data_IF_547164405668
#
_entry.id   IF_547164405668
#
_cell.length_a   1.000
_cell.length_b   1.000
_cell.length_c   1.000
_cell.angle_alpha   90.00
_cell.angle_beta   90.00
_cell.angle_gamma   90.00
#
_symmetry.space_group_name_H-M   'P 1'
#
loop_
_entity.id
_entity.type
_entity.pdbx_description
1 polymer ?
#
# COMPACT_ATOMS: atom_id res chain seq x y z
N UNK A 1 18.06 -21.46 -6.75
CA UNK A 1 17.17 -20.11 -6.24
C UNK A 1 17.24 -19.47 -7.04
N UNK A 2 16.18 -19.07 -7.33
CA UNK A 2 16.00 -17.67 -8.52
C UNK A 2 16.00 -16.28 -7.91
N UNK A 3 15.96 -15.06 -7.96
CA UNK A 3 15.36 -14.18 -7.67
C UNK A 3 15.21 -12.92 -8.68
N UNK A 4 13.73 -12.88 -9.25
CA UNK A 4 13.00 -11.87 -9.56
C UNK A 4 13.26 -10.40 -8.95
N UNK A 5 13.54 -9.54 -9.66
CA UNK A 5 13.51 -8.08 -9.46
C UNK A 5 12.38 -7.59 -10.62
N UNK A 6 11.41 -7.34 -10.03
CA UNK A 6 10.10 -5.83 -10.31
C UNK A 6 10.37 -4.51 -9.93
N UNK A 7 10.34 -3.54 -10.84
CA UNK A 7 10.23 -2.56 -10.84
C UNK A 7 9.11 -1.60 -11.16
N UNK A 8 8.10 -0.72 -9.99
CA UNK A 8 7.48 0.20 -10.97
C UNK A 8 7.73 1.47 -10.68
N UNK A 9 7.26 2.09 -12.09
CA UNK A 9 7.50 3.68 -12.08
C UNK A 9 6.54 4.26 -11.58
N UNK A 10 6.74 5.12 -10.29
CA UNK A 10 6.41 6.57 -9.88
C UNK A 10 6.16 7.58 -11.05
N UNK A 11 5.45 8.62 -10.84
CA UNK A 11 5.04 9.68 -11.72
C UNK A 11 5.94 10.56 -10.85
N UNK A 12 6.23 10.86 -10.03
CA UNK A 12 6.58 11.59 -8.53
C UNK A 12 7.09 11.38 -7.27
N UNK A 13 7.69 12.05 -6.53
CA UNK A 13 7.58 11.46 -4.73
C UNK A 13 6.47 11.84 -3.74
N UNK A 14 5.09 11.61 -4.59
CA UNK A 14 4.21 11.99 -3.58
C UNK A 14 3.29 10.82 -2.94
N UNK A 15 2.50 10.67 -2.15
CA UNK A 15 2.19 9.71 -1.24
C UNK A 15 0.91 9.02 -1.99
N UNK A 16 0.33 9.76 -3.06
CA UNK A 16 -0.49 9.15 -4.07
C UNK A 16 0.30 8.25 -5.17
N UNK A 17 1.50 8.49 -5.94
CA UNK A 17 2.33 8.23 -6.77
C UNK A 17 2.52 6.48 -6.31
N UNK A 18 3.33 6.79 -4.83
CA UNK A 18 3.86 5.43 -3.75
C UNK A 18 2.49 4.49 -3.96
N UNK A 19 1.68 4.91 -3.48
CA UNK A 19 0.06 4.13 -3.12
C UNK A 19 0.02 3.31 -4.55
N UNK A 20 -0.29 4.29 -5.60
CA UNK A 20 -0.42 3.52 -7.17
C UNK A 20 0.61 2.53 -7.41
N UNK A 21 1.36 3.03 -7.29
CA UNK A 21 3.00 1.89 -7.62
C UNK A 21 2.44 0.52 -6.90
N UNK A 22 2.74 0.67 -5.37
CA UNK A 22 2.65 -0.40 -4.30
C UNK A 22 1.18 -1.12 -5.02
N UNK A 23 -0.06 -0.31 -5.05
CA UNK A 23 -1.65 -0.90 -5.91
C UNK A 23 -0.96 -2.01 -7.27
N UNK A 24 -0.17 -1.11 -8.51
CA UNK A 24 0.48 -1.59 -9.36
C UNK A 24 1.25 -3.21 -9.41
N UNK A 25 2.36 -2.96 -8.05
CA UNK A 25 3.03 -4.37 -7.96
C UNK A 25 1.80 -5.24 -7.53
N UNK A 26 1.18 -5.17 -6.49
CA UNK A 26 0.51 -6.14 -5.69
C UNK A 26 -0.53 -6.97 -6.78
N UNK A 27 -0.92 -6.05 -8.03
CA UNK A 27 -2.01 -6.49 -9.05
C UNK A 27 -1.25 -7.24 -9.57
N UNK A 28 0.32 -7.46 -9.92
CA UNK A 28 1.43 -7.83 -10.97
C UNK A 28 1.73 -9.05 -10.01
N UNK A 29 1.86 -9.30 -8.89
CA UNK A 29 2.50 -9.99 -7.68
C UNK A 29 2.23 -10.59 -7.04
N UNK A 30 1.18 -10.11 -6.51
CA UNK A 30 0.16 -11.11 -5.52
C UNK A 30 0.82 -10.03 -3.78
N UNK A 31 -0.06 -9.84 -3.19
CA UNK A 31 -0.05 -9.39 -1.93
C UNK A 31 2.18 -9.54 -1.39
N UNK A 32 2.37 -8.31 -0.72
CA UNK A 32 3.36 -8.72 -0.32
C UNK A 32 3.65 -9.09 1.01
N UNK A 33 4.48 -9.85 1.81
CA UNK A 33 4.47 -10.54 2.85
C UNK A 33 5.32 -9.82 4.12
N UNK A 34 6.65 -9.01 3.46
CA UNK A 34 7.35 -8.09 4.09
C UNK A 34 7.72 -7.03 3.20
N UNK A 35 7.58 -5.81 3.49
CA UNK A 35 7.59 -4.70 3.17
C UNK A 35 8.32 -3.72 3.51
N UNK A 36 9.82 -3.45 3.22
CA UNK A 36 11.29 -3.08 3.28
C UNK A 36 11.00 -1.24 3.08
N UNK A 37 11.32 -0.43 3.59
CA UNK A 37 10.85 1.11 3.43
C UNK A 37 12.03 2.08 4.37
N UNK A 38 12.78 3.15 3.68
CA UNK A 38 13.64 3.68 4.27
C UNK A 38 13.17 5.21 5.32
N UNK A 39 11.84 4.51 5.13
CA UNK A 39 10.36 5.62 5.88
C UNK A 39 10.61 7.11 5.10
N UNK A 40 10.79 7.27 4.24
CA UNK A 40 10.44 8.26 3.58
C UNK A 40 9.10 8.79 3.27
N UNK A 41 8.93 10.11 3.28
CA UNK A 41 7.62 11.19 3.82
C UNK A 41 6.82 10.42 3.23
N UNK A 42 6.51 10.02 2.03
CA UNK A 42 5.63 9.47 0.49
C UNK A 42 5.28 8.56 1.51
N UNK A 43 5.95 7.11 2.20
CA UNK A 43 5.81 6.01 2.27
C UNK A 43 5.23 6.52 3.87
N UNK A 44 5.56 6.84 4.44
CA UNK A 44 5.07 7.57 6.20
C UNK A 44 3.62 7.97 6.00
N UNK A 45 3.56 9.05 5.06
CA UNK A 45 2.12 9.21 4.39
C UNK A 45 1.16 8.36 4.29
N UNK A 46 1.40 7.91 3.05
CA UNK A 46 0.73 6.51 2.73
C UNK A 46 -0.08 5.10 3.50
N UNK A 47 1.02 4.73 4.49
CA UNK A 47 1.44 4.50 5.67
C UNK A 47 -0.14 4.72 6.83
N UNK A 48 -0.09 5.68 6.68
CA UNK A 48 -1.08 6.79 7.75
C UNK A 48 -2.60 6.50 7.29
N UNK A 49 -2.57 7.07 6.04
CA UNK A 49 -3.58 6.95 5.08
C UNK A 49 -4.50 5.50 5.46
N UNK A 50 -3.53 4.49 4.91
CA UNK A 50 -3.61 2.94 4.76
C UNK A 50 -4.31 2.59 6.59
N UNK A 51 -3.62 2.87 7.10
CA UNK A 51 -4.03 2.63 8.62
C UNK A 51 -5.50 3.17 8.86
N UNK A 52 -5.65 4.45 8.63
CA UNK A 52 -7.10 4.97 8.87
C UNK A 52 -8.07 4.71 7.63
N UNK A 53 -8.12 4.21 6.83
CA UNK A 53 -8.79 3.29 6.28
C UNK A 53 -8.83 1.90 6.53
N UNK A 54 -7.92 0.97 7.27
CA UNK A 54 -8.34 -0.48 7.90
C UNK A 54 -8.92 0.04 9.18
N UNK A 55 -9.02 0.88 9.97
CA UNK A 55 -9.94 1.34 11.03
C UNK A 55 -11.23 1.50 10.87
N UNK A 56 -11.36 2.30 9.72
CA UNK A 56 -12.65 2.64 9.02
C UNK A 56 -13.47 1.45 9.09
N UNK A 57 -12.62 0.70 7.87
CA UNK A 57 -12.78 -0.63 7.38
C UNK A 57 -13.64 -1.37 8.49
N UNK A 58 -12.89 -1.69 9.59
CA UNK A 58 -12.66 -2.47 10.80
C UNK A 58 -13.79 -1.70 12.14
N UNK A 59 -14.66 -0.27 11.51
CA UNK A 59 -15.53 0.19 11.95
C UNK A 59 -16.51 -0.86 12.67
N UNK A 60 -17.24 -0.98 13.84
CA UNK A 60 -18.30 -1.63 13.73
C UNK A 60 -19.83 -0.90 12.75
N UNK A 61 -19.62 0.30 12.27
CA UNK A 61 -20.81 0.29 11.67
C UNK A 61 -20.57 0.59 10.14
N UNK A 62 -19.55 0.44 10.15
CA UNK A 62 -19.09 -0.02 8.59
C UNK A 62 -19.14 -1.35 8.28
N UNK A 63 -18.58 -2.69 9.49
CA UNK A 63 -18.67 -4.09 9.08
C UNK A 63 -20.07 -4.38 8.86
N UNK A 64 -21.01 -3.76 10.05
CA UNK A 64 -22.55 -4.28 10.07
C UNK A 64 -23.13 -3.99 8.55
N UNK A 65 -23.22 -3.00 7.93
CA UNK A 65 -23.66 -2.67 6.75
C UNK A 65 -23.05 -3.65 5.52
N UNK A 66 -22.08 -3.48 5.46
CA UNK A 66 -21.36 -4.47 4.57
C UNK A 66 -21.04 -6.20 4.54
N UNK A 67 -21.36 -6.81 5.54
CA UNK A 67 -21.30 -8.00 5.89
C UNK A 67 -22.50 -8.86 6.27
#
# INVERSE_FOLDING_TARGET
VTKAVHIELASDLSSSAFLNCFKRFQARRGNCEVLYSDQGTNFVSSKAYLNELHTFLKSEDYYKDFS
#
